data_IF_045497755247
#
_entry.id   IF_045497755247
#
_cell.length_a   1.000
_cell.length_b   1.000
_cell.length_c   1.000
_cell.angle_alpha   90.00
_cell.angle_beta   90.00
_cell.angle_gamma   90.00
#
_symmetry.space_group_name_H-M   'P 1'
#
loop_
_entity.id
_entity.type
_entity.pdbx_description
1 polymer ?
#
# COMPACT_ATOMS: atom_id res chain seq x y z
N UNK A 1 35.43 9.21 -7.18
CA UNK A 1 35.13 8.62 -6.83
C UNK A 1 33.99 8.32 -5.99
N UNK A 2 32.76 7.39 -6.41
CA UNK A 2 31.49 7.68 -6.18
C UNK A 2 31.19 8.05 -5.18
N UNK A 3 30.28 8.94 -4.21
CA UNK A 3 29.55 9.36 -3.76
C UNK A 3 28.86 8.32 -3.16
N UNK A 4 29.14 7.26 -2.20
CA UNK A 4 27.59 6.80 -1.42
C UNK A 4 26.85 7.78 -0.64
N UNK A 5 25.26 7.33 -1.77
CA UNK A 5 24.36 8.86 -0.92
C UNK A 5 24.26 7.82 0.15
N UNK A 6 23.92 8.06 1.18
CA UNK A 6 23.36 7.14 2.37
C UNK A 6 22.23 7.63 2.91
N UNK A 7 20.93 7.71 1.82
CA UNK A 7 19.70 7.56 2.42
C UNK A 7 19.52 7.04 3.64
N UNK A 8 18.92 8.05 4.50
CA UNK A 8 18.52 7.84 5.89
C UNK A 8 17.29 6.22 5.80
N UNK A 9 18.03 5.42 6.36
CA UNK A 9 16.76 4.13 5.74
C UNK A 9 16.08 4.76 7.25
N UNK A 10 15.08 5.03 7.33
CA UNK A 10 14.02 5.41 8.19
C UNK A 10 12.74 5.19 7.77
N UNK A 11 12.21 4.82 8.07
CA UNK A 11 11.19 3.74 8.33
C UNK A 11 10.39 2.90 7.93
N UNK A 12 9.76 1.54 8.53
CA UNK A 12 9.24 0.99 7.71
C UNK A 12 7.70 1.28 7.57
N UNK A 13 7.68 2.17 8.17
CA UNK A 13 6.29 2.65 7.90
C UNK A 13 5.79 3.41 6.59
N UNK A 14 6.91 3.95 6.02
CA UNK A 14 6.52 4.75 4.72
C UNK A 14 6.49 3.97 3.68
N UNK A 15 7.49 2.38 3.65
CA UNK A 15 7.31 1.58 2.50
C UNK A 15 6.04 0.59 3.13
N UNK A 16 5.59 0.62 3.91
CA UNK A 16 4.47 0.06 4.47
C UNK A 16 3.54 -0.20 3.96
N UNK A 17 2.89 -1.59 3.94
CA UNK A 17 1.68 -2.09 3.52
C UNK A 17 0.44 -1.16 3.51
N UNK A 18 -0.42 -1.03 2.81
CA UNK A 18 -1.73 -0.80 2.83
C UNK A 18 -2.83 -1.71 2.66
N UNK A 19 -3.07 -2.47 4.17
CA UNK A 19 -4.37 -3.10 3.75
C UNK A 19 -5.85 -2.38 3.46
N UNK A 20 -6.20 -3.12 2.93
CA UNK A 20 -7.31 -3.11 2.07
C UNK A 20 -8.46 -2.84 2.90
N UNK A 21 -9.18 -2.36 3.15
CA UNK A 21 -10.36 -1.97 4.13
C UNK A 21 -11.88 -2.33 3.53
N UNK A 22 -12.72 -2.66 3.35
CA UNK A 22 -13.94 -2.65 2.81
C UNK A 22 -14.29 -1.27 2.39
N UNK A 23 -14.36 -0.85 1.35
CA UNK A 23 -14.96 0.74 0.45
C UNK A 23 -16.41 0.08 0.75
N UNK A 24 -16.73 1.84 1.75
CA UNK A 24 -18.47 1.58 2.13
C UNK A 24 -18.80 2.39 0.37
N UNK A 25 -19.76 1.43 -0.26
CA UNK A 25 -20.18 1.32 -1.43
C UNK A 25 -21.80 1.99 -1.12
N UNK A 26 -21.89 3.24 -1.79
CA UNK A 26 -23.01 3.68 -1.77
C UNK A 26 -24.65 2.76 -1.61
N UNK A 27 -24.59 1.86 -2.37
CA UNK A 27 -25.24 1.02 -2.32
C UNK A 27 -25.65 -0.29 -1.33
N UNK A 28 -24.73 0.04 -0.12
CA UNK A 28 -24.45 -0.74 0.74
C UNK A 28 -25.83 -0.42 1.67
N UNK A 29 -26.88 0.45 1.52
CA UNK A 29 -27.97 0.74 2.57
C UNK A 29 -28.66 -0.82 2.73
N UNK A 30 -28.65 -1.36 3.29
CA UNK A 30 -29.89 -2.66 3.65
C UNK A 30 -30.25 -2.17 5.07
N UNK A 31 -31.81 -1.87 4.78
CA UNK A 31 -32.29 -1.79 6.21
C UNK A 31 -31.64 -2.87 6.97
N UNK A 32 -31.34 -2.16 7.68
CA UNK A 32 -31.21 -3.15 9.06
C UNK A 32 -29.49 -2.76 10.11
N UNK A 33 -28.48 -2.32 8.86
CA UNK A 33 -27.25 -1.98 9.54
C UNK A 33 -27.27 -1.07 10.70
N UNK A 34 -26.86 -1.40 11.83
CA UNK A 34 -26.38 -0.66 13.23
C UNK A 34 -25.37 -0.10 13.08
N UNK A 35 -25.27 1.46 13.81
CA UNK A 35 -24.01 1.33 13.88
C UNK A 35 -23.57 0.78 15.68
N UNK A 36 -22.40 0.50 15.36
CA UNK A 36 -22.30 -0.06 16.77
C UNK A 36 -21.76 1.02 17.78
N UNK A 37 -22.53 2.25 17.59
CA UNK A 37 -21.90 3.13 18.69
C UNK A 37 -23.20 4.32 18.66
N UNK A 38 -24.39 3.74 18.29
CA UNK A 38 -26.06 4.42 18.20
C UNK A 38 -26.56 3.30 18.59
N UNK A 39 -26.80 2.87 20.45
CA UNK A 39 -28.01 2.67 20.56
C UNK A 39 -27.94 1.21 20.78
N UNK A 40 -27.40 0.16 21.43
CA UNK A 40 -27.61 -0.76 22.11
C UNK A 40 -27.99 -1.97 21.64
N UNK A 41 -27.98 -2.40 20.22
CA UNK A 41 -27.85 -4.01 19.09
C UNK A 41 -26.59 -4.28 19.30
N UNK A 42 -26.79 -5.47 20.04
CA UNK A 42 -25.89 -6.43 19.66
C UNK A 42 -26.02 -7.05 18.17
N UNK A 43 -24.80 -6.69 17.12
CA UNK A 43 -24.89 -7.02 15.96
C UNK A 43 -23.95 -8.38 15.89
N UNK A 44 -24.70 -9.54 16.28
CA UNK A 44 -24.60 -10.91 16.29
C UNK A 44 -23.40 -11.30 15.30
N UNK A 45 -22.20 -11.72 15.79
CA UNK A 45 -21.04 -11.93 15.00
C UNK A 45 -20.81 -12.89 14.10
N UNK A 46 -22.62 -13.29 13.91
CA UNK A 46 -22.71 -14.26 12.73
C UNK A 46 -22.66 -13.99 11.66
N UNK A 47 -22.69 -12.66 11.30
CA UNK A 47 -23.21 -11.83 9.99
C UNK A 47 -21.90 -11.11 9.48
N UNK A 48 -20.93 -11.20 9.88
CA UNK A 48 -19.92 -10.97 8.98
C UNK A 48 -20.25 -12.03 7.87
N UNK A 49 -19.42 -11.32 6.67
CA UNK A 49 -18.74 -12.28 5.51
C UNK A 49 -17.27 -12.61 5.83
N UNK A 50 -16.77 -13.58 5.38
CA UNK A 50 -14.98 -14.12 5.33
C UNK A 50 -14.50 -13.00 5.31
N UNK A 51 -14.69 -12.29 4.06
CA UNK A 51 -13.51 -11.10 4.27
C UNK A 51 -13.75 -10.50 5.47
N UNK A 52 -14.96 -9.79 6.04
CA UNK A 52 -14.79 -9.18 7.29
C UNK A 52 -14.23 -9.96 8.35
N UNK A 53 -14.34 -11.02 8.40
CA UNK A 53 -13.67 -11.72 10.15
C UNK A 53 -12.28 -12.01 9.85
N UNK A 54 -11.86 -12.20 8.43
CA UNK A 54 -10.46 -12.16 7.72
C UNK A 54 -9.89 -10.67 8.36
N UNK A 55 -10.56 -9.35 8.13
CA UNK A 55 -10.07 -8.35 8.43
C UNK A 55 -9.69 -8.37 9.90
N UNK A 56 -11.11 -8.27 10.97
CA UNK A 56 -10.63 -8.57 11.97
C UNK A 56 -9.98 -9.24 12.88
N UNK A 57 -9.75 -10.61 12.00
CA UNK A 57 -8.68 -11.45 12.94
C UNK A 57 -7.34 -10.59 12.32
N UNK A 58 -6.72 -9.90 11.27
CA UNK A 58 -5.86 -9.88 10.87
C UNK A 58 -5.51 -8.46 11.37
N UNK A 59 -6.44 -7.52 11.87
CA UNK A 59 -5.95 -6.42 13.06
C UNK A 59 -5.92 -6.76 14.07
N UNK A 60 -5.89 -8.05 14.63
CA UNK A 60 -5.59 -8.41 16.02
C UNK A 60 -4.20 -9.38 16.28
N UNK A 61 -3.50 -9.19 14.80
CA UNK A 61 -2.76 -10.24 14.20
C UNK A 61 -2.81 -11.93 14.31
N UNK A 62 -4.06 -11.88 14.48
CA UNK A 62 -4.50 -13.69 14.37
C UNK A 62 -4.42 -14.23 13.35
N UNK A 63 -3.34 -15.55 13.69
CA UNK A 63 -2.47 -15.78 12.31
C UNK A 63 -3.96 -16.69 11.50
N UNK A 64 -5.34 -17.14 11.91
CA UNK A 64 -6.14 -17.41 11.63
C UNK A 64 -6.79 -16.38 9.96
N UNK A 65 -6.37 -14.99 9.97
CA UNK A 65 -6.77 -14.24 9.16
C UNK A 65 -6.50 -14.56 7.59
N UNK A 66 -5.54 -15.04 7.52
CA UNK A 66 -5.21 -15.80 6.11
C UNK A 66 -5.94 -16.86 5.62
N UNK A 67 -6.17 -17.90 6.59
CA UNK A 67 -7.03 -18.78 6.12
C UNK A 67 -8.71 -18.10 5.69
N UNK A 68 -8.86 -17.23 6.33
CA UNK A 68 -10.15 -16.74 6.68
C UNK A 68 -10.24 -16.17 4.62
N UNK A 69 -9.09 -14.76 4.75
CA UNK A 69 -9.14 -14.21 3.47
C UNK A 69 -8.86 -16.02 2.20
N UNK A 70 -8.55 -16.63 2.11
CA UNK A 70 -8.55 -17.77 1.52
C UNK A 70 -9.96 -18.21 0.92
N UNK A 71 -10.83 -18.18 2.55
CA UNK A 71 -12.27 -18.72 2.19
C UNK A 71 -12.65 -17.85 1.92
N UNK A 72 -12.72 -16.78 1.61
CA UNK A 72 -13.45 -15.44 1.06
C UNK A 72 -13.15 -15.46 -0.28
N UNK A 73 -12.48 -15.63 -0.55
CA UNK A 73 -12.01 -15.76 -2.35
C UNK A 73 -12.76 -17.04 -2.59
N UNK A 74 -12.71 -18.06 -2.04
CA UNK A 74 -13.55 -19.17 -2.34
C UNK A 74 -14.92 -18.93 -2.58
N UNK A 75 -15.29 -18.59 -2.08
CA UNK A 75 -17.10 -17.75 -1.74
C UNK A 75 -16.84 -16.60 -2.71
N UNK A 76 -15.86 -16.05 -3.11
CA UNK A 76 -16.69 -14.92 -4.15
C UNK A 76 -16.67 -13.38 -3.44
N UNK A 77 -16.42 -13.17 -2.43
CA UNK A 77 -16.67 -12.12 -1.25
C UNK A 77 -15.33 -10.93 -1.07
N UNK A 78 -14.91 -10.10 -1.66
CA UNK A 78 -13.80 -9.51 -2.41
C UNK A 78 -12.36 -9.83 -2.28
N UNK A 79 -12.61 -10.55 -3.66
CA UNK A 79 -12.12 -11.63 -4.20
C UNK A 79 -10.15 -10.71 -4.11
N UNK A 80 -10.12 -9.38 -4.94
CA UNK A 80 -9.09 -8.78 -5.27
C UNK A 80 -9.07 -7.90 -3.80
N UNK A 81 -9.31 -7.14 -2.91
CA UNK A 81 -9.12 -6.80 -1.88
C UNK A 81 -8.40 -8.26 -1.10
N UNK A 82 -9.54 -9.18 -1.25
CA UNK A 82 -8.66 -10.65 -0.09
C UNK A 82 -7.24 -11.23 -1.04
N UNK A 83 -7.17 -11.31 -1.71
CA UNK A 83 -5.58 -10.95 -2.56
C UNK A 83 -4.65 -10.56 -1.91
N UNK A 84 -4.91 -9.17 -2.43
CA UNK A 84 -4.17 -8.30 -1.94
C UNK A 84 -3.64 -8.14 0.30
N UNK A 85 -4.52 -8.52 0.67
CA UNK A 85 -4.55 -8.42 1.93
C UNK A 85 -3.58 -9.68 2.29
N UNK A 86 -4.23 -10.55 1.64
CA UNK A 86 -2.86 -12.11 1.47
C UNK A 86 -1.53 -11.79 0.80
N UNK A 87 -1.48 -10.94 -0.04
CA UNK A 87 -0.22 -10.56 -0.24
C UNK A 87 0.61 -9.52 0.32
N UNK A 88 -0.27 -8.79 1.51
CA UNK A 88 0.64 -8.17 2.36
C UNK A 88 1.09 -9.30 3.44
N UNK A 89 0.44 -10.56 4.14
CA UNK A 89 0.38 -11.55 4.64
C UNK A 89 2.06 -12.17 3.99
N UNK A 90 1.65 -12.63 2.90
CA UNK A 90 3.04 -13.65 2.33
C UNK A 90 4.51 -12.26 2.64
N UNK A 91 4.43 -11.06 2.59
CA UNK A 91 5.53 -9.95 2.50
C UNK A 91 6.00 -10.33 3.83
N UNK A 92 4.78 -9.99 4.42
CA UNK A 92 5.82 -9.84 6.11
C UNK A 92 6.40 -11.07 6.55
N UNK A 93 6.22 -12.27 5.87
CA UNK A 93 6.76 -13.42 6.16
C UNK A 93 7.63 -13.58 5.02
N UNK A 94 8.36 -12.59 4.34
CA UNK A 94 9.68 -12.64 3.62
C UNK A 94 9.00 -13.90 2.31
N UNK A 95 7.69 -14.33 2.17
CA UNK A 95 7.37 -15.06 1.11
C UNK A 95 7.35 -14.31 -0.53
N UNK A 96 8.22 -13.55 -0.94
CA UNK A 96 8.13 -12.54 -1.31
C UNK A 96 7.10 -12.91 -2.74
N UNK A 97 8.02 -14.37 -3.67
CA UNK A 97 7.16 -15.09 -4.72
C UNK A 97 5.52 -14.71 -4.64
N UNK A 98 5.11 -15.96 -3.39
CA UNK A 98 3.87 -15.77 -2.89
C UNK A 98 2.98 -14.28 -2.93
N UNK A 99 3.72 -13.78 -2.36
CA UNK A 99 3.39 -11.83 -2.18
C UNK A 99 3.15 -11.33 -3.39
N UNK A 100 3.64 -11.44 -4.38
CA UNK A 100 3.41 -11.06 -6.13
C UNK A 100 2.49 -12.13 -6.65
N UNK A 101 2.46 -13.21 -6.17
CA UNK A 101 1.53 -14.02 -7.43
C UNK A 101 -0.11 -13.46 -6.72
N UNK A 102 -0.23 -13.71 -5.23
CA UNK A 102 -1.33 -12.71 -4.56
C UNK A 102 -1.79 -11.48 -4.98
N UNK A 103 -0.51 -10.54 -5.50
CA UNK A 103 -1.01 -9.13 -5.93
C UNK A 103 -1.00 -9.01 -7.26
N UNK A 104 -0.31 -10.10 -7.88
CA UNK A 104 -0.57 -10.46 -9.71
C UNK A 104 -2.69 -10.62 -9.42
N UNK A 105 -2.75 -11.55 -8.75
CA UNK A 105 -4.23 -12.44 -8.53
C UNK A 105 -5.31 -11.03 -8.31
N UNK A 106 -5.02 -10.18 -7.33
CA UNK A 106 -5.94 -9.55 -6.81
C UNK A 106 -5.99 -8.52 -8.21
N UNK A 107 -4.80 -7.72 -9.25
CA UNK A 107 -4.51 -7.16 -9.95
C UNK A 107 -5.72 -7.96 -11.57
N UNK A 108 -5.37 -8.96 -11.61
CA UNK A 108 -6.35 -9.51 -12.69
C UNK A 108 -7.41 -9.63 -12.73
N UNK A 109 -8.49 -9.38 -10.77
CA UNK A 109 -9.87 -9.57 -10.26
C UNK A 109 -9.98 -8.31 -10.72
N UNK A 110 -9.45 -7.53 -10.39
CA UNK A 110 -9.18 -5.63 -10.35
C UNK A 110 -8.00 -4.91 -10.95
N UNK A 111 -7.97 -5.00 -12.51
CA UNK A 111 -6.87 -4.10 -12.70
C UNK A 111 -6.59 -2.97 -12.22
N UNK A 112 -7.60 -1.78 -11.76
CA UNK A 112 -7.38 -0.57 -10.89
C UNK A 112 -7.37 -0.64 -9.74
N UNK A 113 -6.80 -1.85 -9.43
CA UNK A 113 -7.02 -2.16 -7.71
C UNK A 113 -5.78 -1.26 -6.82
N UNK A 114 -5.53 -0.27 -6.91
CA UNK A 114 -4.96 0.63 -5.96
C UNK A 114 -3.96 0.85 -5.12
N UNK A 115 -4.43 -0.27 -3.86
CA UNK A 115 -3.66 -0.99 -3.04
C UNK A 115 -2.89 -1.91 -3.45
N UNK A 116 -3.01 -2.71 -4.14
CA UNK A 116 -2.47 -4.13 -4.65
C UNK A 116 -1.22 -3.61 -5.40
N UNK A 117 -1.12 -2.30 -7.00
CA UNK A 117 -0.28 -1.58 -7.54
C UNK A 117 1.07 -1.12 -6.25
N UNK A 118 -0.05 -0.49 -5.31
CA UNK A 118 1.00 0.04 -4.13
C UNK A 118 1.62 -0.80 -3.59
N UNK A 119 0.89 -1.47 -3.25
CA UNK A 119 1.66 -2.49 -2.29
C UNK A 119 3.22 -3.71 -2.91
N UNK A 120 2.65 -3.95 -4.35
CA UNK A 120 3.65 -4.63 -5.14
C UNK A 120 4.69 -3.77 -5.86
N UNK A 121 4.36 -2.40 -5.48
CA UNK A 121 5.76 -1.37 -5.53
C UNK A 121 6.65 -1.33 -5.14
N UNK A 122 5.77 -1.25 -3.82
CA UNK A 122 6.51 -1.66 -2.13
C UNK A 122 7.61 -2.72 -2.37
N UNK A 123 6.76 -3.93 -2.94
CA UNK A 123 7.74 -5.48 -2.72
C UNK A 123 8.64 -5.62 -3.33
N UNK A 124 8.63 -4.41 -5.17
CA UNK A 124 9.69 -4.67 -5.69
C UNK A 124 10.60 -3.78 -5.47
N UNK A 125 10.57 -2.18 -4.95
CA UNK A 125 11.68 -1.52 -4.02
C UNK A 125 12.00 -2.17 -3.36
N UNK A 126 11.76 -2.80 -2.42
CA UNK A 126 12.45 -4.17 -1.29
C UNK A 126 13.21 -4.89 -2.08
N UNK A 127 12.85 -5.22 -3.09
CA UNK A 127 13.81 -6.79 -3.41
C UNK A 127 14.95 -5.93 -4.45
N UNK A 128 14.64 -4.67 -4.87
CA UNK A 128 15.57 -3.64 -5.28
C UNK A 128 15.38 -4.14 -6.81
N UNK A 129 14.20 -4.38 -7.83
CA UNK A 129 13.30 -4.09 -8.78
C UNK A 129 12.66 -2.64 -9.04
N UNK A 130 14.22 -2.08 -8.81
CA UNK A 130 13.53 -0.55 -8.85
C UNK A 130 12.30 0.15 -10.30
N UNK A 131 13.00 -1.00 -11.95
CA UNK A 131 12.27 -0.44 -12.70
C UNK A 131 10.69 -1.01 -12.50
N UNK A 132 10.62 -2.11 -12.02
CA UNK A 132 9.32 -2.57 -11.82
C UNK A 132 8.42 -1.70 -10.43
N UNK A 133 9.25 -1.65 -9.59
CA UNK A 133 8.28 -0.36 -8.15
C UNK A 133 7.79 0.60 -9.44
N UNK A 134 8.55 1.47 -9.96
CA UNK A 134 8.16 2.44 -10.86
C UNK A 134 7.07 3.00 -11.45
N UNK A 135 7.11 1.57 -12.25
CA UNK A 135 5.49 1.45 -12.91
C UNK A 135 4.56 1.16 -12.35
N UNK A 136 4.24 0.46 -11.31
CA UNK A 136 3.33 0.20 -10.27
C UNK A 136 2.93 1.50 -9.13
N UNK A 137 3.79 2.04 -8.97
CA UNK A 137 3.95 3.32 -7.74
C UNK A 137 3.21 4.50 -9.15
N UNK A 138 3.13 4.60 -10.17
CA UNK A 138 3.40 5.33 -11.65
C UNK A 138 1.52 5.22 -11.74
N UNK A 139 1.22 3.77 -11.77
CA UNK A 139 -0.42 3.48 -11.72
C UNK A 139 -0.65 3.56 -10.53
N UNK A 140 -0.42 3.54 -9.35
CA UNK A 140 -0.98 3.97 -8.27
C UNK A 140 -1.39 5.68 -8.14
N UNK A 141 -0.88 5.54 -8.55
CA UNK A 141 -0.70 7.74 -8.87
C UNK A 141 -1.75 8.31 -9.55
N UNK A 142 -1.68 7.33 -11.04
CA UNK A 142 -3.22 7.78 -11.81
C UNK A 142 -4.36 7.10 -10.84
N UNK A 143 -4.28 6.19 -10.75
CA UNK A 143 -5.46 5.70 -9.84
C UNK A 143 -5.93 6.56 -8.62
N UNK A 144 -5.27 7.34 -7.79
CA UNK A 144 -5.32 7.66 -6.24
C UNK A 144 -4.06 9.19 -6.30
N UNK A 145 -4.30 9.96 -7.26
CA UNK A 145 -2.95 10.87 -7.55
C UNK A 145 -3.32 11.95 -5.87
N UNK A 146 -3.82 11.39 -5.03
CA UNK A 146 -3.72 12.47 -4.00
C UNK A 146 -3.23 11.80 -2.68
N UNK A 147 -3.05 10.49 -3.51
CA UNK A 147 -2.35 9.14 -1.80
C UNK A 147 -1.11 9.63 -2.05
N UNK A 148 -0.68 10.30 -0.52
CA UNK A 148 0.95 11.01 -0.42
C UNK A 148 2.09 9.97 -0.69
N UNK A 149 1.43 8.42 -0.09
CA UNK A 149 3.02 7.94 0.07
C UNK A 149 3.06 7.46 -1.18
N UNK A 150 2.21 7.26 -2.45
CA UNK A 150 2.99 7.02 -3.64
C UNK A 150 3.54 7.65 -4.62
N UNK A 151 3.57 8.75 -4.44
CA UNK A 151 4.80 10.11 -4.52
C UNK A 151 5.88 9.83 -4.08
N UNK A 152 5.82 9.86 -2.49
CA UNK A 152 7.19 9.72 -1.71
C UNK A 152 8.11 8.14 -1.98
N UNK A 153 7.54 7.23 -2.41
CA UNK A 153 8.02 6.09 -2.07
C UNK A 153 8.56 6.02 -3.60
N UNK A 154 7.90 6.76 -4.86
CA UNK A 154 8.32 6.98 -6.45
C UNK A 154 9.43 7.76 -6.39
N UNK A 155 9.64 8.77 -5.37
CA UNK A 155 10.15 9.62 -5.48
C UNK A 155 12.21 8.76 -5.02
N UNK A 156 11.72 7.94 -4.13
CA UNK A 156 12.75 7.06 -3.33
C UNK A 156 13.40 6.10 -4.08
N UNK A 157 12.57 5.67 -4.94
CA UNK A 157 12.96 4.67 -5.60
C UNK A 157 13.63 4.47 -7.18
N UNK A 158 12.83 6.26 -7.28
CA UNK A 158 13.69 6.79 -8.31
C UNK A 158 14.87 7.08 -8.45
N UNK A 159 15.46 8.13 -6.96
CA UNK A 159 16.69 8.30 -6.32
C UNK A 159 17.63 7.00 -6.04
N UNK A 160 17.05 5.82 -5.61
CA UNK A 160 17.99 4.65 -5.99
C UNK A 160 18.39 4.16 -7.42
N UNK A 161 17.20 4.04 -7.96
CA UNK A 161 17.37 4.17 -9.69
C UNK A 161 18.20 4.83 -9.92
N UNK A 162 18.95 5.90 -9.75
CA UNK A 162 19.71 7.44 -10.11
C UNK A 162 19.18 8.01 -11.64
N UNK A 163 17.71 8.19 -11.19
CA UNK A 163 16.73 8.91 -11.90
C UNK A 163 16.70 10.67 -10.77
N UNK A 164 17.76 11.20 -10.42
CA UNK A 164 17.46 12.39 -9.54
C UNK A 164 16.58 12.97 -9.91
N UNK A 165 16.46 13.87 -11.15
CA UNK A 165 15.48 14.82 -11.53
C UNK A 165 14.52 14.37 -11.12
N UNK A 166 13.94 13.04 -11.72
CA UNK A 166 12.43 12.95 -11.55
C UNK A 166 12.05 12.19 -10.16
N UNK A 167 13.23 12.02 -9.14
CA UNK A 167 12.87 11.50 -7.91
C UNK A 167 12.78 13.25 -6.93
N UNK A 168 13.56 14.49 -7.30
CA UNK A 168 13.18 15.51 -7.17
C UNK A 168 11.62 16.06 -6.98
N UNK A 169 10.98 15.69 -9.04
CA UNK A 169 10.08 15.95 -9.24
C UNK A 169 8.82 15.42 -8.77
N UNK A 170 8.71 13.88 -8.00
CA UNK A 170 8.17 13.31 -7.38
C UNK A 170 8.14 13.61 -5.56
N UNK A 171 9.50 13.84 -4.65
CA UNK A 171 9.35 14.84 -3.93
C UNK A 171 8.17 15.87 -3.34
N UNK A 172 8.54 16.82 -4.63
CA UNK A 172 7.98 17.92 -4.57
C UNK A 172 6.48 17.81 -4.86
N UNK A 173 5.71 16.64 -5.72
CA UNK A 173 4.70 16.34 -5.84
C UNK A 173 4.12 15.66 -4.02
N UNK A 174 5.06 14.91 -3.76
CA UNK A 174 4.66 14.62 -2.13
C UNK A 174 4.33 16.14 -1.18
N UNK A 175 5.64 16.82 -1.32
CA UNK A 175 5.80 18.05 -0.33
C UNK A 175 4.32 18.70 -0.23
N UNK A 176 3.22 18.76 -1.80
CA UNK A 176 2.09 19.27 -1.86
C UNK A 176 0.98 18.53 -0.95
N UNK A 177 1.16 17.64 -0.31
CA UNK A 177 0.16 16.80 -0.04
C UNK A 177 0.65 16.41 1.30
N UNK A 178 1.50 16.39 1.67
CA UNK A 178 2.26 16.23 2.36
C UNK A 178 2.10 17.52 3.90
N UNK A 179 1.78 16.33 5.23
CA UNK A 179 1.49 17.58 6.34
C UNK A 179 2.74 18.26 6.61
N UNK A 180 2.29 19.47 7.44
CA UNK A 180 3.65 20.89 8.21
C UNK A 180 4.72 19.65 8.40
N UNK A 181 4.88 18.59 9.25
CA UNK A 181 5.94 18.00 9.21
C UNK A 181 6.88 17.34 8.48
N UNK A 182 6.03 16.45 7.97
CA UNK A 182 6.61 15.68 6.84
C UNK A 182 7.02 16.68 5.38
N UNK A 183 6.92 17.80 5.25
CA UNK A 183 7.22 18.85 4.55
C UNK A 183 8.92 19.22 4.96
N UNK A 184 9.13 19.30 6.16
CA UNK A 184 10.38 19.71 6.50
C UNK A 184 11.23 18.50 5.87
N UNK A 185 11.18 17.23 6.04
CA UNK A 185 11.19 15.99 5.63
C UNK A 185 11.65 15.80 4.19
N UNK A 186 11.02 16.10 3.46
CA UNK A 186 10.56 16.41 2.11
C UNK A 186 11.84 17.10 1.35
N UNK A 187 11.75 18.47 2.25
CA UNK A 187 12.58 20.04 1.71
C UNK A 187 14.20 19.49 1.97
N UNK A 188 15.00 18.86 2.85
CA UNK A 188 15.99 17.95 3.41
C UNK A 188 16.29 16.90 2.62
N UNK A 189 15.35 16.23 1.83
CA UNK A 189 15.35 14.71 0.58
C UNK A 189 15.87 15.72 -0.41
N UNK A 190 14.95 16.71 -0.92
CA UNK A 190 15.04 17.68 -2.17
C UNK A 190 16.19 17.96 -2.26
N UNK A 191 17.05 19.18 -0.97
CA UNK A 191 17.52 19.51 -1.20
C UNK A 191 18.97 19.15 -1.19
N UNK A 192 18.74 17.64 -0.45
CA UNK A 192 20.41 16.82 -0.45
C UNK A 192 20.60 15.91 -2.27
N UNK A 193 19.29 15.54 -2.95
CA UNK A 193 19.61 15.34 -4.22
C UNK A 193 20.00 16.66 -5.19
N UNK A 194 19.40 17.73 -4.73
CA UNK A 194 19.63 18.87 -5.94
C UNK A 194 21.65 19.12 -5.88
N UNK A 195 21.97 18.59 -4.65
CA UNK A 195 23.52 19.02 -4.01
C UNK A 195 24.47 18.02 -5.33
N UNK A 196 23.44 17.14 -5.42
CA UNK A 196 24.04 15.85 -5.83
C UNK A 196 24.47 16.09 -7.65
N UNK A 197 23.76 17.03 -8.25
CA UNK A 197 23.57 16.78 -9.43
C UNK A 197 24.12 18.30 -10.01
N UNK A 198 24.73 19.13 -8.88
CA UNK A 198 25.56 20.29 -9.21
C UNK A 198 26.95 20.06 -8.93
N UNK A 199 27.32 18.74 -8.29
CA UNK A 199 28.44 18.79 -7.93
C UNK A 199 28.85 17.60 -9.12
#
# INVERSE_FOLDING_TARGET
MAKVIKFPIQTPEKFGFKPVRRRKTTSDKKPGQLNLFTGGKLVKLNQLSSFEEALLMDEQGDAKAKGLYQKAIQEGDAIADAYCNLGIIESEAKNFGKAIDCFTLSLKEEPRHFESHYNLANLYAEIGNFPLAKVHYETSIEIEPEFPNSHFNLGLTLAMNKEIENAILSLMNYRKRATAEEKCHADELISTLTRTITT
#
